data_IF_400083394460
#
_entry.id   IF_400083394460
#
_cell.length_a   1.000
_cell.length_b   1.000
_cell.length_c   1.000
_cell.angle_alpha   90.00
_cell.angle_beta   90.00
_cell.angle_gamma   90.00
#
_symmetry.space_group_name_H-M   'P 1'
#
loop_
_entity.id
_entity.type
_entity.pdbx_description
1 polymer ?
#
# COMPACT_ATOMS: atom_id res chain seq x y z
N UNK A 1 -29.10 30.76 38.49
CA UNK A 1 -27.61 31.29 37.96
C UNK A 1 -27.00 30.55 38.35
N UNK A 2 -26.47 29.51 37.80
CA UNK A 2 -25.31 29.15 37.90
C UNK A 2 -24.60 28.83 36.96
N UNK A 3 -23.57 29.08 36.69
CA UNK A 3 -23.03 28.23 35.17
C UNK A 3 -21.95 26.57 35.52
N UNK A 4 -22.58 25.78 34.56
CA UNK A 4 -21.85 24.59 34.65
C UNK A 4 -20.00 24.78 34.18
N UNK A 5 -19.48 24.93 35.01
CA UNK A 5 -17.90 25.03 34.52
C UNK A 5 -17.97 23.75 33.54
N UNK A 6 -17.79 23.31 32.17
CA UNK A 6 -17.02 22.25 31.43
C UNK A 6 -15.84 22.45 31.37
N UNK A 7 -15.32 21.67 33.07
CA UNK A 7 -14.03 21.42 32.14
C UNK A 7 -13.51 20.12 30.92
N UNK A 8 -13.47 20.73 30.00
CA UNK A 8 -12.42 20.15 28.75
C UNK A 8 -11.57 19.81 29.05
N UNK A 9 -11.43 18.78 29.96
CA UNK A 9 -10.33 17.86 30.45
C UNK A 9 -9.75 16.86 28.95
N UNK A 10 -8.92 17.14 28.47
CA UNK A 10 -8.39 16.19 27.32
C UNK A 10 -8.37 14.36 28.04
N UNK A 11 -9.66 13.87 27.33
CA UNK A 11 -9.57 12.45 28.54
C UNK A 11 -8.44 11.48 27.37
N UNK A 12 -7.52 11.37 28.13
CA UNK A 12 -6.54 10.60 27.37
C UNK A 12 -6.69 8.85 27.24
N UNK A 13 -8.06 8.71 28.10
CA UNK A 13 -8.55 7.54 28.41
C UNK A 13 -9.35 6.82 27.25
N UNK A 14 -10.27 8.24 26.30
CA UNK A 14 -10.67 8.08 25.26
C UNK A 14 -10.44 7.72 23.99
N UNK A 15 -9.05 8.63 23.85
CA UNK A 15 -7.92 8.50 22.55
C UNK A 15 -7.21 7.01 22.36
N UNK A 16 -7.32 6.72 23.54
CA UNK A 16 -6.74 5.29 23.41
C UNK A 16 -7.20 4.22 22.84
N UNK A 17 -8.60 4.29 23.14
CA UNK A 17 -9.76 3.64 22.61
C UNK A 17 -9.91 3.50 20.72
N UNK A 18 -9.96 4.81 20.45
CA UNK A 18 -9.55 4.95 18.75
C UNK A 18 -9.06 4.05 17.60
N UNK A 19 -9.65 3.47 16.72
CA UNK A 19 -8.88 2.03 16.40
C UNK A 19 -7.60 2.72 15.68
N UNK A 20 -7.33 4.05 15.07
CA UNK A 20 -6.16 4.34 14.35
C UNK A 20 -5.57 5.09 15.21
N UNK A 21 -5.52 4.72 16.79
CA UNK A 21 -4.58 5.54 18.09
C UNK A 21 -3.27 4.73 17.47
N UNK A 22 -3.26 3.73 17.68
CA UNK A 22 -1.88 2.48 17.67
C UNK A 22 -1.10 3.09 16.54
N UNK A 23 -1.71 2.87 15.12
CA UNK A 23 -1.37 3.40 13.82
C UNK A 23 -0.69 4.95 14.19
N UNK A 24 -1.57 5.62 14.42
CA UNK A 24 -0.76 7.59 14.43
C UNK A 24 0.13 7.33 15.65
N UNK A 25 -0.02 6.73 16.55
CA UNK A 25 1.25 6.57 17.57
C UNK A 25 2.69 6.10 17.12
N UNK A 26 2.40 5.05 16.41
CA UNK A 26 3.58 4.71 15.45
C UNK A 26 4.15 5.35 14.55
N UNK A 27 3.66 6.03 13.74
CA UNK A 27 3.99 7.32 12.86
C UNK A 27 4.49 8.09 13.73
N UNK A 28 3.56 8.63 14.97
CA UNK A 28 4.64 9.63 15.68
C UNK A 28 5.90 9.46 16.07
N UNK A 29 5.58 8.12 16.52
CA UNK A 29 7.40 7.64 17.08
C UNK A 29 8.46 7.27 16.07
N UNK A 30 7.48 7.05 14.80
CA UNK A 30 9.01 7.44 13.49
C UNK A 30 9.43 8.48 13.34
N UNK A 31 8.20 9.26 13.08
CA UNK A 31 8.42 11.20 12.70
C UNK A 31 9.66 11.78 13.90
N UNK A 32 9.02 11.01 15.33
CA UNK A 32 9.82 11.71 16.48
C UNK A 32 11.53 11.47 16.47
N UNK A 33 11.65 10.38 15.85
CA UNK A 33 13.08 9.16 15.70
C UNK A 33 13.85 10.09 14.53
N UNK A 34 12.87 10.66 13.61
CA UNK A 34 13.61 10.80 12.16
C UNK A 34 13.92 12.37 12.91
N UNK A 35 13.28 13.15 13.53
CA UNK A 35 13.42 14.50 14.25
C UNK A 35 15.25 14.35 14.90
N UNK A 36 15.05 12.95 15.58
CA UNK A 36 16.32 13.27 16.39
C UNK A 36 17.74 12.94 15.66
N UNK A 37 17.89 12.17 14.53
CA UNK A 37 18.72 11.87 13.61
C UNK A 37 18.63 12.77 12.56
N UNK A 38 17.49 12.98 12.09
CA UNK A 38 18.21 14.11 10.95
C UNK A 38 17.26 15.40 11.23
N UNK A 39 17.97 16.63 11.98
CA UNK A 39 17.75 17.36 12.28
C UNK A 39 16.48 18.21 11.33
N UNK A 40 16.96 18.49 9.74
CA UNK A 40 16.53 18.74 8.32
C UNK A 40 15.67 17.90 8.50
N UNK A 41 14.92 16.75 8.62
CA UNK A 41 13.87 16.27 8.52
C UNK A 41 12.58 16.56 7.75
N UNK A 42 12.00 17.80 8.69
CA UNK A 42 11.14 18.24 8.88
C UNK A 42 11.13 19.80 7.52
N UNK A 43 12.46 20.29 7.55
CA UNK A 43 12.45 21.59 6.54
C UNK A 43 12.12 20.88 4.92
N UNK A 44 11.47 21.65 4.97
CA UNK A 44 10.60 21.91 3.74
C UNK A 44 11.26 22.94 2.46
N UNK A 45 11.94 23.18 2.06
CA UNK A 45 12.63 23.62 0.91
C UNK A 45 11.52 23.95 -0.61
N UNK A 46 11.67 25.08 -1.00
CA UNK A 46 11.08 25.55 -2.44
C UNK A 46 12.52 25.69 -3.28
N UNK A 47 12.63 24.72 -4.04
CA UNK A 47 13.83 24.78 -4.89
C UNK A 47 13.20 24.08 -6.70
N UNK A 48 13.24 25.57 -7.57
CA UNK A 48 12.92 25.17 -8.92
C UNK A 48 11.56 25.37 -8.74
N UNK A 49 10.52 26.34 -8.15
CA UNK A 49 8.86 25.85 -7.70
C UNK A 49 8.30 24.88 -7.49
N UNK A 50 9.15 23.89 -7.02
CA UNK A 50 8.90 22.34 -6.35
C UNK A 50 9.13 22.52 -5.07
N UNK A 51 7.78 21.69 -4.25
CA UNK A 51 8.86 21.28 -2.44
C UNK A 51 9.62 20.38 -2.62
N UNK A 52 10.42 20.47 -1.62
CA UNK A 52 11.48 19.30 -1.25
C UNK A 52 12.22 19.38 -0.13
N UNK A 53 12.06 17.97 0.30
CA UNK A 53 12.35 17.81 1.55
C UNK A 53 11.88 16.36 2.19
N UNK A 54 12.52 15.90 2.90
CA UNK A 54 12.76 14.45 3.89
C UNK A 54 10.73 14.42 3.23
N UNK A 55 9.94 14.55 3.74
CA UNK A 55 8.64 15.39 4.27
C UNK A 55 7.68 14.75 2.91
N UNK A 56 7.97 15.32 1.66
CA UNK A 56 7.98 15.55 0.54
C UNK A 56 8.29 14.56 -0.16
N UNK A 57 9.16 13.64 0.06
CA UNK A 57 9.78 12.46 -0.51
C UNK A 57 8.95 11.48 0.02
N UNK A 58 8.79 11.45 1.36
CA UNK A 58 8.07 10.35 2.26
C UNK A 58 6.67 10.02 1.31
N UNK A 59 5.84 11.70 1.54
CA UNK A 59 4.55 11.32 0.67
C UNK A 59 4.13 10.78 -0.85
N UNK A 60 5.44 11.04 -1.13
CA UNK A 60 5.49 11.47 -2.97
C UNK A 60 5.54 9.40 -3.01
N UNK A 61 6.73 8.56 -2.28
CA UNK A 61 7.25 7.52 -2.73
C UNK A 61 6.28 6.73 -1.91
N UNK A 62 5.64 7.26 -0.55
CA UNK A 62 4.16 6.34 -0.43
C UNK A 62 3.30 5.98 -0.82
N UNK A 63 3.27 6.95 -1.96
CA UNK A 63 2.01 6.80 -2.97
C UNK A 63 1.45 5.39 -3.56
N UNK A 64 2.50 5.10 -3.94
CA UNK A 64 2.15 3.46 -5.14
C UNK A 64 2.24 2.78 -3.66
N UNK A 65 2.41 2.85 -2.08
CA UNK A 65 2.55 1.71 -1.12
C UNK A 65 0.69 1.98 -0.88
N UNK A 66 0.48 3.20 -0.60
CA UNK A 66 -0.90 3.73 -0.52
C UNK A 66 -1.88 2.99 -1.42
N UNK A 67 -1.88 2.86 -2.55
CA UNK A 67 -2.36 2.34 -3.04
C UNK A 67 -2.22 1.29 -3.56
N UNK A 68 -1.48 0.17 -3.59
CA UNK A 68 -1.02 -1.25 -2.71
C UNK A 68 -2.05 -1.71 -1.66
N UNK A 69 -1.49 -0.63 -0.77
CA UNK A 69 -2.09 -1.10 0.75
C UNK A 69 -3.60 -1.16 1.14
N UNK A 70 -4.62 -0.15 0.17
CA UNK A 70 -5.96 -0.19 0.11
C UNK A 70 -6.21 -1.23 -0.59
N UNK A 71 -5.72 -1.38 -1.89
CA UNK A 71 -6.18 -3.27 -2.31
C UNK A 71 -6.31 -4.14 -1.40
N UNK A 72 -4.75 -4.38 -1.07
CA UNK A 72 -4.70 -5.58 -0.29
C UNK A 72 -5.56 -5.24 1.43
N UNK A 73 -5.89 -4.12 1.50
CA UNK A 73 -7.04 -4.17 2.84
C UNK A 73 -8.06 -4.72 2.52
N UNK A 74 -8.55 -4.64 1.38
CA UNK A 74 -10.29 -5.20 0.49
C UNK A 74 -9.82 -6.78 0.62
N UNK A 75 -8.51 -7.29 -0.19
CA UNK A 75 -8.32 -8.92 0.12
C UNK A 75 -8.39 -9.25 1.73
N UNK A 76 -7.57 -8.50 1.84
CA UNK A 76 -7.32 -9.24 3.42
C UNK A 76 -8.69 -9.48 3.93
N UNK A 77 -9.42 -8.04 4.84
CA UNK A 77 -10.80 -8.03 4.60
C UNK A 77 -11.66 -9.28 4.15
N UNK A 78 -11.56 -9.62 3.09
CA UNK A 78 -13.30 -10.34 2.13
C UNK A 78 -12.34 -12.08 2.77
N UNK A 79 -10.95 -12.29 2.63
CA UNK A 79 -10.66 -13.28 2.42
C UNK A 79 -10.01 -13.84 3.37
N UNK A 80 -9.56 -13.20 4.08
CA UNK A 80 -8.33 -13.19 5.27
C UNK A 80 -7.03 -13.49 5.15
N UNK A 81 -6.96 -13.63 3.70
CA UNK A 81 -5.47 -13.88 3.25
C UNK A 81 -4.87 -12.68 2.18
N UNK A 82 -3.97 -13.19 1.96
CA UNK A 82 -2.92 -11.73 1.49
C UNK A 82 -2.64 -11.80 -0.33
N UNK A 83 -2.21 -11.06 -0.84
CA UNK A 83 -2.22 -10.77 -2.58
C UNK A 83 -0.85 -10.99 -2.58
N UNK A 84 -0.33 -11.72 -2.33
CA UNK A 84 1.20 -11.50 -2.63
C UNK A 84 2.11 -11.28 -3.75
N UNK A 85 1.06 -11.10 -5.11
CA UNK A 85 1.46 -10.92 -6.48
C UNK A 85 1.32 -9.36 -6.73
N UNK A 86 1.05 -8.55 -5.79
CA UNK A 86 0.95 -7.41 -6.21
C UNK A 86 1.74 -6.63 -6.92
N UNK A 87 2.97 -6.62 -6.16
CA UNK A 87 4.75 -5.94 -6.42
C UNK A 87 5.11 -6.72 -8.20
N UNK A 88 4.67 -8.36 -8.61
CA UNK A 88 4.79 -8.80 -10.17
C UNK A 88 3.41 -8.41 -10.50
N UNK A 89 2.76 -8.13 -10.45
CA UNK A 89 1.14 -7.10 -10.93
C UNK A 89 1.84 -5.96 -11.21
N UNK A 90 2.30 -5.07 -10.71
CA UNK A 90 2.60 -3.36 -11.17
C UNK A 90 3.81 -3.99 -12.10
N UNK A 91 4.47 -4.78 -12.23
CA UNK A 91 5.69 -5.08 -12.97
C UNK A 91 5.27 -5.86 -14.69
N UNK A 92 4.32 -6.21 -14.43
CA UNK A 92 3.10 -6.83 -15.67
C UNK A 92 2.40 -5.39 -16.50
N UNK A 93 1.62 -4.98 -15.13
CA UNK A 93 1.40 -3.45 -15.73
C UNK A 93 1.98 -1.97 -16.28
N UNK A 94 3.36 -2.50 -15.59
CA UNK A 94 4.34 -1.48 -16.16
C UNK A 94 4.77 -1.79 -17.73
N UNK A 95 5.51 -2.78 -17.52
CA UNK A 95 5.80 -3.79 -18.91
C UNK A 95 4.65 -3.11 -20.07
N UNK A 96 3.60 -3.89 -19.69
CA UNK A 96 2.67 -3.59 -20.54
C UNK A 96 2.03 -2.01 -21.10
N UNK A 97 2.12 -0.87 -20.24
CA UNK A 97 2.14 0.28 -20.68
C UNK A 97 3.43 0.94 -21.36
N UNK A 98 4.32 0.44 -20.73
CA UNK A 98 5.91 0.97 -21.41
C UNK A 98 5.57 0.02 -23.12
N UNK A 99 5.47 -1.09 -23.49
CA UNK A 99 5.65 -2.02 -24.58
C UNK A 99 4.56 -0.98 -25.84
N UNK A 100 3.66 -1.08 -24.58
CA UNK A 100 2.90 -0.14 -26.09
C UNK A 100 2.95 1.22 -26.50
N UNK A 101 3.03 1.89 -25.12
CA UNK A 101 3.93 3.61 -25.81
C UNK A 101 5.10 3.34 -27.08
N UNK A 102 6.00 2.50 -26.75
CA UNK A 102 7.30 2.56 -27.18
C UNK A 102 6.86 1.98 -28.71
N UNK A 103 6.25 1.02 -28.89
CA UNK A 103 5.54 0.39 -30.37
C UNK A 103 6.51 -1.07 -30.44
N UNK A 104 7.56 -1.57 -29.31
CA UNK A 104 8.15 -2.61 -28.87
C UNK A 104 9.71 -2.07 -29.58
N UNK A 105 9.85 -1.67 -28.93
CA UNK A 105 11.27 -0.48 -28.90
C UNK A 105 11.41 -0.55 -27.46
N UNK A 106 12.96 -0.82 -27.85
CA UNK A 106 13.99 -0.59 -26.35
C UNK A 106 13.78 0.49 -25.23
N UNK A 107 14.00 1.89 -26.63
CA UNK A 107 13.73 3.64 -26.00
C UNK A 107 13.11 4.03 -27.10
N UNK A 108 12.09 4.76 -26.87
CA UNK A 108 11.40 5.59 -27.62
C UNK A 108 11.44 7.03 -27.10
N UNK A 109 11.43 8.07 -27.81
CA UNK A 109 11.68 9.57 -27.67
C UNK A 109 10.26 10.09 -27.83
N UNK A 110 9.42 9.13 -28.27
CA UNK A 110 8.37 9.36 -29.01
C UNK A 110 7.29 8.56 -28.88
N UNK A 111 5.82 8.80 -28.11
CA UNK A 111 4.82 7.84 -28.19
C UNK A 111 4.65 7.32 -29.47
N UNK A 112 4.69 6.03 -29.78
CA UNK A 112 4.47 5.27 -31.03
C UNK A 112 2.69 4.55 -31.00
N UNK A 113 1.79 5.02 -30.27
CA UNK A 113 0.62 4.79 -29.68
C UNK A 113 0.08 5.54 -28.81
N UNK A 114 -1.04 5.76 -28.62
CA UNK A 114 -1.72 6.64 -27.73
C UNK A 114 -1.93 6.14 -26.42
N UNK A 115 -1.58 7.39 -25.70
CA UNK A 115 -1.08 7.19 -24.22
C UNK A 115 -2.35 6.30 -23.62
N UNK A 116 -3.52 6.81 -24.18
CA UNK A 116 -4.65 6.25 -23.23
C UNK A 116 -4.57 4.90 -23.26
N UNK A 117 -4.26 4.50 -24.58
CA UNK A 117 -4.63 3.17 -25.15
C UNK A 117 -3.30 1.82 -24.17
N UNK A 118 -2.39 2.58 -23.84
CA UNK A 118 -1.34 2.16 -22.91
C UNK A 118 -2.11 2.16 -21.72
N UNK A 119 -2.34 3.10 -21.10
CA UNK A 119 -3.51 3.05 -19.82
C UNK A 119 -3.89 1.75 -19.51
N UNK A 120 -4.92 1.92 -20.80
CA UNK A 120 -6.01 0.90 -20.69
C UNK A 120 -5.44 -0.61 -20.86
N UNK A 121 -4.40 -0.79 -21.34
CA UNK A 121 -4.05 -2.23 -21.69
C UNK A 121 -3.58 -2.34 -19.96
N UNK A 122 -2.40 -1.14 -19.58
CA UNK A 122 -1.65 -1.74 -18.35
C UNK A 122 -2.63 -2.13 -17.25
N UNK A 123 -4.11 -1.63 -16.96
CA UNK A 123 -4.88 -1.82 -16.31
C UNK A 123 -5.77 -2.62 -16.77
N UNK A 124 -5.68 -3.24 -17.61
CA UNK A 124 -6.02 -4.75 -18.37
C UNK A 124 -5.73 -6.09 -17.96
N UNK A 125 -4.21 -5.41 -18.13
CA UNK A 125 -3.29 -6.48 -17.87
C UNK A 125 -3.57 -6.83 -16.13
N UNK A 126 -3.71 -5.95 -15.41
CA UNK A 126 -3.50 -5.72 -13.70
C UNK A 126 -4.69 -6.50 -13.69
N UNK A 127 -6.07 -6.38 -13.96
CA UNK A 127 -7.38 -7.14 -13.72
C UNK A 127 -7.54 -8.33 -14.24
N UNK A 128 -6.66 -8.27 -15.35
CA UNK A 128 -6.43 -9.87 -15.40
C UNK A 128 -5.46 -10.89 -14.65
N UNK A 129 -4.68 -10.18 -14.02
CA UNK A 129 -3.88 -10.92 -13.28
C UNK A 129 -5.15 -10.96 -11.63
N UNK A 130 -5.69 -10.05 -11.28
CA UNK A 130 -6.64 -9.85 -10.21
C UNK A 130 -7.74 -10.81 -10.31
N UNK A 131 -8.50 -11.46 -11.85
CA UNK A 131 -9.08 -12.43 -11.77
C UNK A 131 -8.89 -13.66 -11.99
N UNK A 132 -7.16 -14.06 -12.13
CA UNK A 132 -6.56 -15.24 -12.14
C UNK A 132 -6.44 -15.88 -10.57
N UNK A 133 -6.01 -14.21 -10.18
CA UNK A 133 -6.07 -14.50 -8.40
C UNK A 133 -7.42 -14.65 -7.82
N UNK A 134 -8.63 -14.05 -7.59
CA UNK A 134 -10.23 -13.65 -7.68
C UNK A 134 -10.74 -15.35 -7.95
N UNK A 135 -10.31 -15.71 -9.34
CA UNK A 135 -10.69 -17.23 -9.55
C UNK A 135 -10.03 -18.39 -8.79
N UNK A 136 -9.17 -18.86 -8.42
CA UNK A 136 -8.27 -19.43 -7.88
C UNK A 136 -8.57 -19.49 -6.34
N UNK A 137 -9.09 -18.27 -5.91
CA UNK A 137 -9.06 -17.93 -4.26
C UNK A 137 -10.77 -18.15 -4.26
N UNK A 138 -11.49 -17.58 -4.95
CA UNK A 138 -13.32 -17.76 -4.72
C UNK A 138 -13.72 -18.33 -5.36
N UNK A 139 -13.46 -18.80 -6.44
CA UNK A 139 -14.16 -20.21 -6.86
C UNK A 139 -13.62 -21.29 -6.70
N UNK A 140 -12.48 -21.95 -6.86
CA UNK A 140 -11.50 -23.26 -6.85
C UNK A 140 -11.00 -23.44 -5.22
N UNK A 141 -11.47 -22.42 -4.11
CA UNK A 141 -11.30 -22.39 -2.70
C UNK A 141 -9.74 -22.74 -2.42
N UNK A 142 -8.80 -22.14 -3.17
CA UNK A 142 -7.39 -22.43 -3.01
C UNK A 142 -6.71 -21.41 -1.40
N UNK A 143 -5.79 -21.67 -1.22
CA UNK A 143 -5.56 -20.70 0.12
C UNK A 143 -5.14 -19.36 -0.78
N UNK A 144 -5.23 -18.22 -0.26
CA UNK A 144 -4.82 -17.20 -1.00
C UNK A 144 -3.65 -16.94 -0.77
N UNK A 145 -2.72 -17.29 -0.17
CA UNK A 145 -1.41 -17.48 -0.16
C UNK A 145 -0.56 -18.02 -1.01
N UNK A 146 -1.24 -19.09 -1.59
CA UNK A 146 -0.69 -19.97 -2.68
C UNK A 146 -0.98 -19.90 -3.96
N UNK A 147 -2.71 -19.37 -4.20
CA UNK A 147 -3.01 -19.10 -5.14
C UNK A 147 -2.25 -17.93 -5.77
N UNK A 148 -1.94 -17.04 -4.67
CA UNK A 148 -1.06 -15.46 -5.19
C UNK A 148 0.41 -15.75 -5.43
N UNK A 149 0.91 -16.87 -4.53
CA UNK A 149 2.02 -17.07 -4.93
C UNK A 149 2.99 -17.16 -5.99
N UNK A 150 1.62 -18.37 -7.16
CA UNK A 150 1.80 -18.97 -8.35
C UNK A 150 1.98 -17.51 -9.55
N UNK A 151 1.27 -16.29 -9.11
CA UNK A 151 0.96 -15.33 -10.22
C UNK A 151 2.40 -14.21 -9.51
N UNK A 152 2.85 -14.49 -8.33
CA UNK A 152 4.04 -13.74 -8.13
C UNK A 152 4.94 -14.47 -8.43
N UNK A 153 5.56 -15.52 -8.47
CA UNK A 153 6.45 -16.11 -9.40
C UNK A 153 6.09 -16.14 -11.19
N UNK A 154 5.41 -16.09 -11.84
CA UNK A 154 5.09 -16.23 -13.22
C UNK A 154 4.90 -14.37 -13.72
N UNK A 155 4.51 -13.83 -12.47
CA UNK A 155 4.57 -12.43 -13.06
C UNK A 155 5.80 -11.77 -13.15
N UNK A 156 6.58 -11.63 -12.82
CA UNK A 156 7.86 -10.89 -13.03
C UNK A 156 7.99 -11.40 -14.80
N UNK A 157 7.99 -13.31 -14.52
CA UNK A 157 8.69 -13.76 -16.08
C UNK A 157 7.66 -13.36 -16.97
N UNK A 158 6.31 -13.19 -16.70
CA UNK A 158 5.08 -12.59 -17.74
C UNK A 158 5.55 -10.88 -18.01
N UNK A 159 6.29 -10.20 -17.26
CA UNK A 159 6.38 -8.73 -17.72
C UNK A 159 7.83 -8.81 -18.43
N UNK A 160 8.76 -9.89 -18.44
CA UNK A 160 9.92 -9.84 -18.72
C UNK A 160 9.55 -10.89 -20.15
N UNK A 161 8.69 -11.59 -20.27
CA UNK A 161 8.42 -11.93 -21.60
C UNK A 161 7.69 -10.64 -22.76
N UNK A 162 6.97 -9.95 -21.91
CA UNK A 162 6.26 -8.85 -22.46
C UNK A 162 7.67 -7.83 -23.14
N UNK A 163 8.85 -7.99 -22.48
CA UNK A 163 9.81 -6.59 -22.42
C UNK A 163 10.84 -7.52 -23.22
N UNK A 164 10.83 -8.29 -23.70
CA UNK A 164 11.34 -9.05 -23.97
C UNK A 164 13.24 -9.12 -23.50
N UNK A 165 12.67 -9.26 -22.14
CA UNK A 165 13.94 -9.70 -21.08
C UNK A 165 14.58 -8.25 -21.04
N UNK A 166 14.66 -6.93 -21.73
CA UNK A 166 15.12 -5.71 -21.68
C UNK A 166 14.53 -4.70 -20.71
N UNK A 167 14.98 -4.05 -20.85
CA UNK A 167 14.51 -2.50 -19.84
C UNK A 167 13.31 -1.82 -20.85
N UNK A 168 12.79 -1.11 -20.91
CA UNK A 168 12.03 -0.77 -21.95
C UNK A 168 11.80 1.28 -21.81
N UNK A 169 12.60 1.82 -22.49
CA UNK A 169 12.55 3.06 -21.54
C UNK A 169 11.68 4.21 -22.74
N UNK A 170 10.75 4.98 -21.92
CA UNK A 170 10.01 5.35 -22.52
C UNK A 170 10.71 7.31 -22.21
N UNK A 171 11.62 7.96 -22.86
CA UNK A 171 11.85 9.47 -22.68
C UNK A 171 10.58 10.13 -23.43
N UNK A 172 9.72 10.33 -23.17
CA UNK A 172 8.82 11.62 -23.54
C UNK A 172 8.62 12.22 -21.85
N UNK A 173 8.44 13.52 -22.23
CA UNK A 173 8.13 14.24 -21.06
C UNK A 173 6.59 14.07 -20.67
N UNK A 174 5.92 13.92 -21.34
CA UNK A 174 4.60 13.45 -20.76
C UNK A 174 4.36 12.33 -20.37
N UNK A 175 5.11 11.32 -20.44
CA UNK A 175 5.26 10.22 -19.21
C UNK A 175 5.66 10.38 -18.18
N UNK A 176 6.65 11.39 -18.09
CA UNK A 176 7.24 11.34 -16.82
C UNK A 176 6.35 12.30 -15.42
N UNK A 177 5.17 12.91 -16.38
CA UNK A 177 4.20 13.66 -15.35
C UNK A 177 3.47 13.05 -14.42
N UNK A 178 3.09 11.81 -14.67
CA UNK A 178 2.40 10.82 -13.68
C UNK A 178 3.17 10.11 -12.56
N UNK A 179 4.56 9.70 -12.66
CA UNK A 179 5.89 9.72 -11.43
C UNK A 179 6.45 10.98 -10.81
N UNK A 180 6.40 11.66 -11.51
CA UNK A 180 6.82 13.26 -11.36
C UNK A 180 6.15 14.63 -11.01
N UNK A 181 6.40 15.47 -11.81
CA UNK A 181 5.61 16.62 -11.35
C UNK A 181 4.77 17.12 -12.36
N UNK A 182 3.55 17.77 -12.13
CA UNK A 182 2.70 18.66 -13.46
C UNK A 182 2.66 19.79 -13.64
N UNK A 183 3.11 20.08 -14.91
CA UNK A 183 3.10 21.62 -14.80
C UNK A 183 4.42 22.08 -13.79
N UNK A 184 4.21 23.46 -13.60
CA UNK A 184 4.04 24.31 -12.05
C UNK A 184 3.96 23.89 -10.81
N UNK A 185 3.25 23.01 -10.58
CA UNK A 185 2.21 22.38 -9.62
C UNK A 185 3.61 21.96 -8.82
N UNK A 186 3.16 22.63 -7.02
CA UNK A 186 4.42 22.20 -6.42
C UNK A 186 4.35 21.09 -5.79
N UNK A 187 3.46 19.75 -5.79
CA UNK A 187 3.23 19.17 -5.31
C UNK A 187 3.14 17.72 -6.34
N UNK A 188 4.20 16.44 -5.80
CA UNK A 188 4.16 15.70 -7.00
C UNK A 188 2.76 15.12 -6.83
N UNK A 189 3.21 14.66 -8.48
CA UNK A 189 1.73 14.12 -9.10
C UNK A 189 1.18 12.09 -8.23
N UNK A 190 2.35 12.03 -8.27
CA UNK A 190 1.90 10.58 -7.48
C UNK A 190 0.79 10.57 -6.70
N UNK A 191 0.77 11.97 -5.51
CA UNK A 191 0.15 12.12 -4.38
C UNK A 191 -0.90 12.66 -4.42
N UNK A 192 -1.46 12.94 -5.91
CA UNK A 192 -2.71 12.97 -6.42
C UNK A 192 -3.38 11.51 -6.96
N UNK A 193 -2.69 10.58 -7.56
CA UNK A 193 -3.24 9.40 -7.69
C UNK A 193 -3.37 8.81 -6.47
N UNK A 194 -2.52 8.76 -5.27
CA UNK A 194 -2.97 7.94 -3.58
C UNK A 194 -4.49 8.58 -3.57
N UNK A 195 -4.47 10.12 -3.48
CA UNK A 195 -5.79 10.69 -3.31
C UNK A 195 -6.89 10.49 -3.49
N UNK A 196 -6.49 10.12 -5.22
CA UNK A 196 -7.90 9.69 -5.71
C UNK A 196 -8.27 8.30 -5.73
N UNK A 197 -7.36 7.81 -5.34
CA UNK A 197 -7.83 6.45 -5.52
C UNK A 197 -7.96 5.70 -4.05
N UNK A 198 -7.53 6.41 -3.07
CA UNK A 198 -8.09 6.48 -1.69
C UNK A 198 -9.30 6.94 -1.77
N UNK A 199 -9.69 8.06 -1.91
CA UNK A 199 -11.09 8.70 -2.42
C UNK A 199 -12.11 7.67 -3.06
N UNK A 200 -11.98 7.01 -4.48
CA UNK A 200 -12.45 6.37 -5.45
C UNK A 200 -12.94 5.16 -4.21
N UNK A 201 -12.15 4.40 -3.66
CA UNK A 201 -12.34 3.17 -2.80
C UNK A 201 -13.44 3.60 -1.81
N UNK A 202 -12.77 4.77 -0.69
CA UNK A 202 -13.71 4.98 0.39
C UNK A 202 -15.15 5.06 0.03
N UNK A 203 -15.33 6.14 -1.24
CA UNK A 203 -16.62 6.22 -1.61
C UNK A 203 -17.38 4.86 -2.14
N UNK A 204 -16.54 4.34 -3.05
CA UNK A 204 -17.36 2.87 -3.46
C UNK A 204 -17.73 1.82 -2.02
N UNK A 205 -17.54 2.26 -1.03
CA UNK A 205 -17.39 1.04 0.54
C UNK A 205 -18.28 2.31 1.53
N UNK A 206 -17.98 3.29 1.44
CA UNK A 206 -19.11 4.29 2.36
C UNK A 206 -20.74 4.22 1.49
N UNK A 207 -20.90 4.67 -0.08
CA UNK A 207 -22.06 4.66 -0.78
C UNK A 207 -22.97 3.96 -1.24
N UNK A 208 -21.69 2.32 -1.00
CA UNK A 208 -22.38 1.09 -1.63
C UNK A 208 -22.16 0.22 -0.03
N UNK A 209 -22.92 -0.87 -0.33
CA UNK A 209 -23.33 -1.85 0.76
C UNK A 209 -22.00 -2.90 0.81
N UNK A 210 -20.91 -2.79 -0.18
CA UNK A 210 -19.89 -3.51 -0.60
C UNK A 210 -19.40 -3.23 0.81
N UNK A 211 -18.63 -2.28 1.29
CA UNK A 211 -18.25 -2.78 2.94
C UNK A 211 -18.42 -3.48 3.94
N UNK A 212 -19.96 -3.51 3.96
CA UNK A 212 -20.54 -4.21 5.13
C UNK A 212 -20.45 -5.86 4.59
N UNK A 213 -20.47 -6.26 3.18
CA UNK A 213 -20.75 -7.56 2.45
C UNK A 213 -19.33 -7.87 2.92
N UNK A 214 -18.12 -7.39 2.26
CA UNK A 214 -16.70 -7.86 2.43
C UNK A 214 -16.55 -7.86 4.06
N UNK A 215 -16.63 -7.37 5.00
CA UNK A 215 -16.68 -7.18 6.82
C UNK A 215 -17.37 -9.20 6.92
N UNK A 216 -18.69 -9.20 6.52
CA UNK A 216 -19.29 -10.12 6.54
C UNK A 216 -18.87 -11.61 6.42
N UNK A 217 -18.23 -11.30 4.71
CA UNK A 217 -17.83 -12.46 4.12
C UNK A 217 -16.53 -12.86 4.84
N UNK A 218 -15.80 -11.98 5.21
CA UNK A 218 -14.21 -12.09 6.04
C UNK A 218 -14.91 -12.70 7.22
N UNK A 219 -15.55 -12.06 8.01
CA UNK A 219 -15.75 -12.97 9.43
C UNK A 219 -16.01 -14.18 9.30
N UNK A 220 -17.40 -14.26 8.50
CA UNK A 220 -18.13 -16.45 7.84
C UNK A 220 -18.59 -16.15 6.49
N UNK A 221 -17.67 -16.35 5.95
CA UNK A 221 -18.33 -16.54 4.71
C UNK A 221 -19.28 -17.77 4.34
N UNK A 222 -19.70 -19.09 5.04
CA UNK A 222 -20.53 -19.68 5.40
C UNK A 222 -21.80 -19.43 6.16
N UNK A 223 -21.90 -18.57 6.82
CA UNK A 223 -22.95 -17.84 7.58
C UNK A 223 -23.37 -16.68 6.49
N UNK A 224 -22.86 -15.68 5.73
CA UNK A 224 -22.99 -15.01 4.54
C UNK A 224 -23.66 -15.69 3.79
N UNK A 225 -23.19 -16.79 3.20
CA UNK A 225 -23.77 -17.49 2.05
C UNK A 225 -25.69 -17.96 2.65
N UNK A 226 -26.06 -18.16 3.63
CA UNK A 226 -27.20 -18.95 3.95
C UNK A 226 -27.90 -17.28 4.26
N UNK A 227 -27.61 -16.20 4.66
CA UNK A 227 -28.21 -15.16 4.66
C UNK A 227 -28.34 -14.14 3.02
N UNK A 228 -27.92 -14.90 1.96
CA UNK A 228 -28.18 -14.77 0.66
C UNK A 228 -27.24 -13.90 -0.26
N UNK A 229 -25.93 -13.33 0.60
CA UNK A 229 -24.68 -12.93 0.04
C UNK A 229 -23.76 -14.16 -0.75
N UNK A 230 -23.60 -13.56 -1.50
CA UNK A 230 -22.72 -14.43 -2.82
C UNK A 230 -21.25 -14.00 -1.99
N UNK A 231 -20.62 -15.03 -1.12
CA UNK A 231 -19.22 -14.42 -0.57
C UNK A 231 -17.99 -14.94 -2.11
N UNK A 232 -18.62 -15.66 -2.69
CA UNK A 232 -17.78 -16.30 -3.85
C UNK A 232 -17.43 -14.88 -5.03
N UNK A 233 -18.77 -14.19 -5.30
CA UNK A 233 -18.12 -13.10 -5.88
C UNK A 233 -17.44 -11.94 -5.06
N UNK A 234 -18.37 -11.53 -4.06
CA UNK A 234 -17.61 -10.66 -3.04
C UNK A 234 -15.94 -10.93 -3.25
N UNK A 235 -15.30 -12.00 -2.63
CA UNK A 235 -13.89 -12.51 -2.72
C UNK A 235 -13.62 -11.76 -4.03
N UNK A 236 -13.77 -12.88 -5.02
CA UNK A 236 -13.68 -12.07 -6.36
C UNK A 236 -13.24 -10.97 -6.74
N UNK A 237 -14.14 -10.00 -6.30
CA UNK A 237 -14.49 -8.54 -6.87
C UNK A 237 -13.05 -7.88 -6.20
N UNK A 238 -12.85 -8.47 -4.66
CA UNK A 238 -11.54 -7.81 -4.33
C UNK A 238 -9.80 -7.90 -4.43
N UNK A 239 -10.38 -9.25 -5.52
CA UNK A 239 -9.06 -9.76 -5.79
C UNK A 239 -9.25 -8.63 -6.83
N UNK A 240 -9.54 -8.56 -8.04
CA UNK A 240 -9.88 -7.78 -9.47
C UNK A 240 -9.44 -6.20 -8.83
N UNK A 241 -10.17 -5.46 -7.94
CA UNK A 241 -9.95 -4.23 -7.30
C UNK A 241 -8.68 -4.31 -7.21
N UNK A 242 -8.03 -5.22 -6.05
CA UNK A 242 -6.40 -5.09 -6.07
C UNK A 242 -5.71 -5.28 -7.09
N UNK A 243 -5.97 -6.10 -7.97
CA UNK A 243 -5.20 -6.21 -9.50
C UNK A 243 -5.35 -5.08 -10.20
N UNK A 244 -6.27 -4.32 -10.14
CA UNK A 244 -6.35 -2.65 -10.75
C UNK A 244 -5.53 -1.54 -10.18
N UNK A 245 -5.45 -1.45 -8.98
CA UNK A 245 -4.85 -0.29 -8.02
C UNK A 245 -3.53 -0.71 -8.00
N UNK A 246 -2.83 -2.30 -8.17
CA UNK A 246 -1.55 -2.68 -8.52
C UNK A 246 -1.26 -2.11 -10.06
N UNK A 247 -2.28 -1.90 -11.17
CA UNK A 247 -1.58 -1.71 -12.25
C UNK A 247 -1.72 -0.02 -12.18
N UNK A 248 -2.68 0.89 -11.25
CA UNK A 248 -2.20 1.85 -11.75
C UNK A 248 -0.58 2.57 -10.58
N UNK A 249 -0.45 1.82 -9.66
CA UNK A 249 0.70 1.68 -8.94
C UNK A 249 1.79 1.23 -10.12
N UNK A 250 1.93 0.32 -10.45
CA UNK A 250 3.00 0.23 -11.28
C UNK A 250 3.03 1.38 -12.95
N UNK A 251 1.94 1.31 -13.44
CA UNK A 251 2.21 3.09 -14.14
C UNK A 251 2.52 3.78 -13.48
N UNK A 252 2.50 4.57 -12.13
CA UNK A 252 2.86 5.45 -11.67
C UNK A 252 4.59 5.04 -11.12
N UNK A 253 4.58 3.87 -10.89
CA UNK A 253 6.30 3.60 -10.67
C UNK A 253 7.16 3.69 -11.81
N UNK A 254 6.75 2.95 -13.35
CA UNK A 254 7.91 3.18 -14.12
C UNK A 254 7.29 4.79 -14.88
N UNK A 255 6.65 5.38 -14.70
CA UNK A 255 6.61 6.83 -15.11
C UNK A 255 8.06 7.15 -14.24
N UNK A 256 7.89 7.35 -12.81
CA UNK A 256 8.84 7.68 -12.11
C UNK A 256 10.47 7.57 -12.39
N UNK A 257 10.36 6.50 -12.74
CA UNK A 257 11.84 5.53 -13.55
C UNK A 257 12.04 5.83 -15.12
N UNK A 258 10.93 6.28 -15.81
CA UNK A 258 11.12 6.47 -17.72
C UNK A 258 11.14 5.14 -17.96
N UNK A 259 11.05 3.52 -16.99
CA UNK A 259 11.64 2.70 -17.85
C UNK A 259 10.68 2.01 -17.12
N UNK A 260 10.21 0.43 -17.65
CA UNK A 260 9.46 -0.51 -17.16
C UNK A 260 10.51 -1.58 -17.23
N UNK A 261 11.51 -1.79 -15.96
CA UNK A 261 12.33 -2.92 -15.18
C UNK A 261 11.16 -4.05 -14.76
N UNK A 262 11.35 -5.07 -15.44
CA UNK A 262 10.60 -6.13 -14.84
C UNK A 262 10.81 -6.92 -13.66
N UNK A 263 12.35 -6.71 -13.71
CA UNK A 263 13.02 -7.44 -12.44
C UNK A 263 12.62 -6.30 -10.77
N UNK A 264 12.50 -4.87 -11.27
CA UNK A 264 13.30 -3.53 -10.15
C UNK A 264 12.07 -3.43 -9.51
N UNK A 265 10.30 -3.14 -10.45
CA UNK A 265 9.17 -2.44 -10.67
C UNK A 265 8.54 -3.36 -9.47
N UNK A 266 7.95 -2.88 -8.66
CA UNK A 266 7.25 -3.31 -7.51
C UNK A 266 7.91 -4.12 -6.53
N UNK A 267 9.48 -4.56 -6.26
CA UNK A 267 9.94 -5.48 -5.87
C UNK A 267 10.06 -5.27 -4.49
N UNK A 268 9.80 -6.02 -3.35
CA UNK A 268 9.44 -6.04 -1.81
C UNK A 268 8.24 -5.08 -1.55
N UNK A 269 7.53 -4.30 -2.62
CA UNK A 269 6.49 -3.82 -2.07
C UNK A 269 5.27 -4.51 -1.73
N UNK A 270 4.84 -5.29 -2.30
CA UNK A 270 3.83 -6.37 -1.60
C UNK A 270 4.41 -6.83 0.01
N UNK A 271 5.52 -6.68 -0.02
CA UNK A 271 5.50 -7.58 1.85
C UNK A 271 5.40 -5.91 2.71
N UNK A 272 5.84 -4.40 2.49
CA UNK A 272 5.95 -3.13 2.82
C UNK A 272 4.30 -3.24 2.57
N UNK A 273 3.15 -3.44 1.40
CA UNK A 273 1.88 -3.58 1.51
C UNK A 273 1.03 -4.33 2.86
N UNK A 274 1.85 -5.48 3.00
CA UNK A 274 1.16 -6.44 4.40
C UNK A 274 1.39 -5.92 5.20
N UNK A 275 2.57 -4.91 5.77
CA UNK A 275 3.24 -4.91 6.64
C UNK A 275 2.68 -3.35 6.83
N UNK A 276 2.25 -2.66 6.25
CA UNK A 276 1.31 -1.45 6.11
C UNK A 276 -0.32 -1.60 6.90
N UNK A 277 -1.09 -2.67 5.93
CA UNK A 277 -2.17 -3.34 6.76
C UNK A 277 -1.95 -3.75 7.57
N UNK A 278 -0.75 -4.76 8.58
CA UNK A 278 -1.23 -4.99 9.26
C UNK A 278 -0.51 -3.77 10.54
N UNK A 279 0.32 -3.24 10.59
CA UNK A 279 0.51 -1.48 10.95
C UNK A 279 -0.73 -1.18 11.51
N UNK A 280 -1.58 -1.16 10.44
CA UNK A 280 -3.05 -0.29 10.24
C UNK A 280 -3.77 -0.68 11.27
N UNK A 281 -3.36 -1.62 11.97
CA UNK A 281 -4.43 -2.21 12.77
C UNK A 281 -5.92 -2.93 12.37
N UNK A 282 -5.41 -3.75 11.63
CA UNK A 282 -6.59 -4.55 10.52
C UNK A 282 -6.30 -5.87 10.96
N UNK A 283 -7.70 -6.62 10.71
CA UNK A 283 -7.08 -8.26 11.07
C UNK A 283 -7.00 -8.74 9.83
N UNK A 284 -5.22 -9.40 10.04
CA UNK A 284 -4.64 -10.35 8.83
C UNK A 284 -5.99 -11.74 8.27
N UNK A 285 -6.70 -12.19 9.72
CA UNK A 285 -7.75 -13.05 9.44
C UNK A 285 -8.62 -12.58 8.94
N UNK A 286 -9.35 -11.45 8.40
CA UNK A 286 -10.19 -10.94 7.83
C UNK A 286 -11.35 -10.46 8.51
N UNK A 287 -12.12 -10.10 7.90
CA UNK A 287 -13.34 -9.21 8.76
C UNK A 287 -13.25 -7.90 8.54
N UNK A 288 -13.69 -7.16 10.12
CA UNK A 288 -13.61 -5.67 10.22
C UNK A 288 -12.36 -5.11 10.01
N UNK A 289 -12.14 -4.19 9.18
CA UNK A 289 -11.39 -3.43 8.61
C UNK A 289 -11.16 -2.04 8.91
N UNK A 290 -9.82 -1.40 8.09
CA UNK A 290 -10.04 0.11 8.49
C UNK A 290 -9.18 0.60 7.33
N UNK A 291 -9.31 1.11 6.10
CA UNK A 291 -8.77 1.31 5.00
C UNK A 291 -7.47 2.88 5.28
N UNK A 292 -7.89 3.94 6.29
CA UNK A 292 -7.44 5.24 7.20
C UNK A 292 -6.20 4.23 7.64
N UNK A 293 -6.74 3.20 8.82
CA UNK A 293 -5.30 2.57 8.99
C UNK A 293 -4.19 2.24 8.09
N UNK A 294 -4.51 1.45 6.77
CA UNK A 294 -3.83 1.09 6.33
C UNK A 294 -2.86 1.98 5.32
N UNK A 295 -3.41 3.41 5.39
CA UNK A 295 -2.82 4.14 4.46
C UNK A 295 -1.70 5.17 5.82
N UNK A 296 -2.26 4.85 6.91
CA UNK A 296 -1.09 5.22 7.97
C UNK A 296 -0.11 4.41 8.32
N UNK A 297 -0.35 3.18 7.81
CA UNK A 297 0.87 2.18 8.37
C UNK A 297 1.76 2.50 7.12
N UNK A 298 0.98 2.32 5.86
CA UNK A 298 1.95 2.97 4.42
C UNK A 298 2.73 3.99 4.48
N UNK A 299 2.46 5.39 4.94
CA UNK A 299 3.28 5.99 5.43
C UNK A 299 4.31 5.92 6.62
N UNK A 300 3.61 5.30 7.56
CA UNK A 300 4.83 4.46 8.74
C UNK A 300 5.72 3.75 7.70
N UNK A 301 5.98 3.25 7.09
CA UNK A 301 6.94 2.04 6.36
C UNK A 301 7.67 3.30 5.46
N UNK A 302 6.66 4.04 4.71
CA UNK A 302 7.94 4.94 4.02
C UNK A 302 8.48 5.62 4.83
N UNK A 303 8.01 6.73 5.65
CA UNK A 303 8.93 7.21 6.69
C UNK A 303 10.02 6.36 6.92
N UNK A 304 9.85 5.37 7.77
CA UNK A 304 10.80 4.42 8.23
C UNK A 304 11.84 3.49 7.05
N UNK A 305 11.60 3.77 5.75
CA UNK A 305 12.45 3.94 4.55
C UNK A 305 13.25 4.71 4.56
N UNK A 306 12.37 5.88 4.39
CA UNK A 306 13.30 7.63 3.83
C UNK A 306 14.32 7.56 5.15
N UNK A 307 13.94 7.55 6.33
CA UNK A 307 15.09 7.26 7.17
C UNK A 307 16.44 6.79 7.57
N UNK A 308 15.97 5.36 7.48
CA UNK A 308 16.72 4.29 7.19
C UNK A 308 18.53 4.87 5.50
N UNK A 309 17.45 5.34 4.92
CA UNK A 309 17.95 6.26 3.10
C UNK A 309 18.88 7.42 3.49
N UNK A 310 18.20 8.05 4.81
CA UNK A 310 18.75 9.26 5.17
C UNK A 310 19.88 8.74 6.23
N UNK A 311 19.68 7.48 7.21
CA UNK A 311 20.81 7.33 7.70
C UNK A 311 22.09 6.10 6.90
N UNK A 312 22.10 6.92 5.85
CA UNK A 312 23.32 5.96 4.78
C UNK A 312 23.44 4.80 4.86
N UNK A 313 22.12 3.93 5.23
CA UNK A 313 21.20 2.53 4.66
C UNK A 313 22.05 2.38 3.66
N UNK A 314 22.24 1.26 2.93
CA UNK A 314 22.70 0.90 1.55
C UNK A 314 21.50 0.22 1.28
N UNK A 315 20.70 0.26 -0.13
CA UNK A 315 19.65 -0.29 -0.71
C UNK A 315 19.46 -1.93 -0.29
N UNK A 316 20.49 -2.42 0.04
CA UNK A 316 20.46 -3.79 -0.02
C UNK A 316 20.67 -4.55 1.33
N UNK A 317 21.23 -3.73 2.18
CA UNK A 317 20.98 -3.45 3.79
C UNK A 317 19.25 -3.45 4.12
N UNK A 318 18.54 -2.52 3.05
CA UNK A 318 17.43 -1.68 3.90
C UNK A 318 16.65 -2.79 4.06
N UNK A 319 16.48 -3.81 3.95
CA UNK A 319 15.63 -5.32 4.09
C UNK A 319 15.69 -5.85 5.28
N UNK A 320 16.84 -5.80 6.36
CA UNK A 320 17.54 -6.25 7.78
C UNK A 320 17.32 -5.39 8.23
N UNK A 321 17.85 -3.99 8.25
CA UNK A 321 17.62 -2.95 8.99
C UNK A 321 16.11 -2.69 9.41
N UNK A 322 15.36 -2.57 8.05
CA UNK A 322 13.63 -2.24 8.26
C UNK A 322 12.92 -3.57 9.17
N UNK A 323 13.62 -4.82 8.91
CA UNK A 323 12.70 -5.77 9.70
C UNK A 323 12.81 -5.69 10.94
N UNK A 324 14.12 -4.94 11.47
CA UNK A 324 14.49 -5.06 13.16
C UNK A 324 13.93 -4.34 13.71
N UNK A 325 13.45 -2.80 12.78
CA UNK A 325 12.39 -1.84 13.55
C UNK A 325 11.03 -2.08 12.87
N UNK A 326 10.48 -2.79 12.07
CA UNK A 326 9.09 -3.64 12.02
C UNK A 326 8.97 -4.44 13.80
N UNK A 327 9.89 -5.28 13.59
CA UNK A 327 9.49 -6.22 15.01
C UNK A 327 9.42 -5.43 16.09
N UNK A 328 10.48 -4.65 16.12
CA UNK A 328 9.68 -4.08 17.56
C UNK A 328 8.88 -3.45 17.73
N UNK A 329 8.55 -2.29 16.80
CA UNK A 329 7.00 -1.69 16.71
C UNK A 329 5.96 -2.77 17.05
N UNK A 330 5.75 -3.88 15.94
CA UNK A 330 4.44 -5.01 16.37
C UNK A 330 4.64 -5.32 17.25
N UNK A 331 6.08 -5.99 17.69
CA UNK A 331 5.96 -6.45 19.72
C UNK A 331 5.60 -5.50 20.35
N UNK A 332 6.12 -4.25 20.72
CA UNK A 332 4.95 -3.29 20.91
C UNK A 332 4.16 -2.78 21.11
N UNK A 333 3.36 -3.18 19.49
CA UNK A 333 1.70 -2.73 19.65
C UNK A 333 1.09 -4.50 20.22
N UNK A 334 1.43 -5.38 20.33
CA UNK A 334 1.13 -7.04 20.17
C UNK A 334 0.13 -6.65 21.63
N UNK A 335 -0.89 -7.24 21.87
CA UNK A 335 -1.23 -7.37 22.55
C UNK A 335 -1.17 -7.84 23.96
N UNK A 336 -0.55 -9.47 23.35
CA UNK A 336 0.46 -10.54 24.23
C UNK A 336 1.32 -9.87 24.80
N UNK A 337 2.14 -9.14 24.20
CA UNK A 337 3.29 -8.34 24.73
C UNK A 337 2.71 -7.04 25.78
N UNK A 338 1.87 -6.91 25.72
CA UNK A 338 0.82 -5.69 26.96
C UNK A 338 0.53 -6.19 28.18
N UNK A 339 -0.48 -7.70 27.76
CA UNK A 339 -0.59 -8.10 28.76
C UNK A 339 0.68 -9.31 29.60
N UNK A 340 1.68 -9.22 29.00
CA UNK A 340 2.93 -9.91 29.71
C UNK A 340 3.55 -9.04 30.70
N UNK A 341 3.76 -7.48 29.85
CA UNK A 341 3.87 -6.84 31.16
C UNK A 341 3.51 -5.93 32.26
N UNK A 342 1.95 -5.89 31.67
CA UNK A 342 1.17 -5.56 32.99
C UNK A 342 1.05 -7.14 34.29
N UNK A 343 1.41 -7.79 33.96
CA UNK A 343 1.60 -8.91 34.37
C UNK A 343 2.81 -9.26 35.50
N UNK A 344 3.79 -8.48 35.04
CA UNK A 344 5.39 -8.50 35.51
C UNK A 344 5.26 -7.50 36.14
N UNK A 345 4.47 -6.14 36.24
CA UNK A 345 4.75 -5.25 36.80
C UNK A 345 3.93 -5.64 37.84
N UNK A 346 2.74 -6.34 37.87
CA UNK A 346 1.94 -6.83 38.87
C UNK A 346 2.76 -7.55 39.98
N UNK A 347 3.35 -8.62 39.61
CA UNK A 347 4.53 -9.52 40.15
C UNK A 347 5.31 -8.68 41.13
N UNK A 348 6.15 -7.89 40.21
CA UNK A 348 6.88 -6.79 40.93
C UNK A 348 6.36 -6.16 42.11
N UNK A 349 4.42 -5.79 42.24
CA UNK A 349 4.58 -4.43 43.10
C UNK A 349 3.85 -5.88 43.96
N UNK A 350 3.34 -7.19 44.18
CA UNK A 350 3.16 -7.88 44.62
C UNK A 350 4.82 -8.44 45.80
N UNK A 351 5.58 -8.35 45.01
CA UNK A 351 6.82 -8.68 45.90
C UNK A 351 7.36 -7.53 46.84
N UNK A 352 6.63 -6.22 46.79
CA UNK A 352 6.88 -5.22 48.10
C UNK A 352 6.01 -5.11 49.15
#
# INVERSE_FOLDING_TARGET
>A
MASENTKTGFDFKQLTKKRLFLPIVCLIVVLLTNLVKTPDFFKVSLTNGVLNGYVIDVINRASELVILAIGMTLVTAASGGQDISVGAVMAVAAAACCQILTGGEVSANAFANPFILAVLAAIGAAALCGIFNGFLVAKLGIQPMVATLILFTAGRGIAQLITKGQTTYVRVDAYKIMGGYIGSCPIPTPIFFAIIMVIIVNLILKKTALGLYIESVGINGAASRLVGLNSTMIKFLTYVICGVLAGVAGIVASSRIYSADANNIGLNLEMDAILAVALGGNALGGGKFSLMGSVIGAYTIQALTTTLYAMSVSSDRLPVYKAVVVVIIVVLQSPVFKKYLANAKARRASTI
#
